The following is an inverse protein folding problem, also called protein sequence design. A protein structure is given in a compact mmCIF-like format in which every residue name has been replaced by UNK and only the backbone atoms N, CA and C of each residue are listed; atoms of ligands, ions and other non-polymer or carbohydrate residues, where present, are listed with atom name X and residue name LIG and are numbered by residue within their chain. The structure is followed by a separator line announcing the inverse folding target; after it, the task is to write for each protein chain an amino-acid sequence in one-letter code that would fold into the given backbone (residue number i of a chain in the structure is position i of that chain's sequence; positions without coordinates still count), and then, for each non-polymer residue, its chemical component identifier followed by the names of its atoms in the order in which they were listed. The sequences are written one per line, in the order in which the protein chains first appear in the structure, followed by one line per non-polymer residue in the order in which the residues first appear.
data_IF_939537501108
#
_entry.id   IF_939537501108
#
_cell.length_a   1.000
_cell.length_b   1.000
_cell.length_c   1.000
_cell.angle_alpha   90.00
_cell.angle_beta   90.00
_cell.angle_gamma   90.00
#
_symmetry.space_group_name_H-M   'P 1'
#
loop_
_entity.id
_entity.type
_entity.pdbx_description
1 polymer ?
#
# COMPACT_ATOMS: atom_id res chain seq x y z
N UNK A 1 18.16 16.63 -54.60
CA UNK A 1 16.79 16.74 -53.48
C UNK A 1 16.08 18.24 -53.06
N UNK A 2 15.29 18.58 -53.51
CA UNK A 2 15.05 20.12 -53.60
C UNK A 2 14.47 20.11 -51.84
N UNK A 3 14.82 21.36 -51.49
CA UNK A 3 14.50 21.89 -49.98
C UNK A 3 12.74 21.52 -49.54
N UNK A 4 12.13 21.45 -50.52
CA UNK A 4 10.81 20.90 -50.06
C UNK A 4 10.62 19.61 -50.46
N UNK A 5 11.13 18.86 -50.99
CA UNK A 5 11.06 17.14 -50.91
C UNK A 5 11.59 16.61 -49.48
N UNK A 6 12.54 17.50 -48.76
CA UNK A 6 12.98 17.25 -47.52
C UNK A 6 12.31 17.54 -46.75
N UNK A 7 11.63 18.70 -46.61
CA UNK A 7 10.49 18.76 -45.61
C UNK A 7 9.53 17.99 -45.86
N UNK A 8 8.49 17.63 -47.19
CA UNK A 8 8.24 16.32 -46.98
C UNK A 8 7.91 15.29 -46.40
N UNK A 9 9.08 14.74 -46.77
CA UNK A 9 9.99 13.66 -46.23
C UNK A 9 10.06 13.36 -44.91
N UNK A 10 10.77 14.75 -44.14
CA UNK A 10 10.42 14.69 -42.52
C UNK A 10 8.94 14.55 -42.23
N UNK A 11 8.00 15.25 -42.72
CA UNK A 11 6.66 15.54 -42.44
C UNK A 11 6.02 14.14 -42.37
N UNK A 12 6.68 13.35 -43.20
CA UNK A 12 5.48 12.03 -43.03
C UNK A 12 6.45 11.03 -42.39
N UNK A 13 7.82 11.04 -42.08
CA UNK A 13 8.63 10.28 -41.30
C UNK A 13 7.53 10.70 -39.56
N UNK A 14 7.54 12.09 -39.10
CA UNK A 14 6.92 12.38 -38.11
C UNK A 14 6.31 11.61 -38.27
N UNK A 15 4.95 12.15 -38.88
CA UNK A 15 3.58 12.05 -38.98
C UNK A 15 2.93 9.99 -38.95
N UNK A 16 3.99 9.68 -39.03
CA UNK A 16 3.70 7.99 -39.13
C UNK A 16 4.27 7.09 -38.06
N UNK A 17 5.10 8.70 -37.23
CA UNK A 17 6.05 7.76 -35.89
C UNK A 17 4.50 8.31 -34.65
N UNK A 18 3.97 9.42 -35.09
CA UNK A 18 2.98 10.19 -34.41
C UNK A 18 2.20 8.84 -34.51
N UNK A 19 1.70 8.53 -35.24
CA UNK A 19 0.27 7.40 -36.17
C UNK A 19 0.96 6.38 -35.17
N UNK A 20 2.07 5.59 -35.29
CA UNK A 20 2.68 4.59 -34.74
C UNK A 20 2.63 4.47 -32.82
N UNK A 21 3.08 5.66 -32.12
CA UNK A 21 3.31 5.99 -30.79
C UNK A 21 1.57 6.04 -30.05
N UNK A 22 0.58 6.39 -31.37
CA UNK A 22 -0.77 6.75 -30.99
C UNK A 22 -1.21 5.61 -30.79
N UNK A 23 -0.67 4.88 -32.32
CA UNK A 23 -1.37 2.86 -32.28
C UNK A 23 -1.03 2.14 -31.02
N UNK A 24 -0.02 2.24 -30.89
CA UNK A 24 1.03 1.69 -29.35
C UNK A 24 0.23 1.72 -28.67
N UNK A 25 0.04 3.23 -28.10
CA UNK A 25 -0.83 3.54 -26.83
C UNK A 25 -1.92 3.03 -27.07
N UNK A 26 -2.75 3.22 -27.85
CA UNK A 26 -4.23 2.63 -28.07
C UNK A 26 -4.29 1.28 -27.78
N UNK A 27 -3.57 0.94 -28.72
CA UNK A 27 -3.37 -0.63 -28.06
C UNK A 27 -2.78 -1.30 -27.04
N UNK A 28 -1.86 -0.76 -26.12
CA UNK A 28 -2.15 -0.69 -24.88
C UNK A 28 -2.81 -0.52 -23.81
N UNK A 29 -4.09 0.88 -24.56
CA UNK A 29 -4.68 1.12 -23.53
C UNK A 29 -6.27 -0.07 -23.81
N UNK A 30 -6.08 -0.51 -24.92
CA UNK A 30 -6.95 -1.67 -25.76
C UNK A 30 -7.05 -2.66 -24.55
N UNK A 31 -5.66 -3.18 -24.51
CA UNK A 31 -5.36 -4.30 -23.97
C UNK A 31 -5.30 -4.32 -22.21
N UNK A 32 -5.68 -2.98 -21.64
CA UNK A 32 -5.11 -3.11 -20.42
C UNK A 32 -6.64 -2.76 -19.85
N UNK A 33 -7.51 -3.52 -20.44
CA UNK A 33 -9.30 -3.04 -19.84
C UNK A 33 -9.98 -5.09 -19.11
N UNK A 34 -10.55 -5.07 -18.42
CA UNK A 34 -11.44 -5.75 -18.16
C UNK A 34 -11.84 -6.55 -19.24
N UNK A 35 -11.48 -7.68 -20.12
CA UNK A 35 -12.71 -8.13 -21.16
C UNK A 35 -13.21 -9.24 -20.81
N UNK A 36 -13.14 -9.95 -19.97
CA UNK A 36 -13.76 -11.65 -19.57
C UNK A 36 -14.77 -11.91 -18.61
N UNK A 37 -15.32 -12.62 -18.44
CA UNK A 37 -16.46 -13.08 -17.79
C UNK A 37 -15.85 -12.75 -16.34
N UNK A 38 -16.71 -11.97 -15.09
CA UNK A 38 -16.68 -11.87 -13.98
C UNK A 38 -17.50 -13.47 -13.33
N UNK A 39 -16.66 -13.76 -13.00
CA UNK A 39 -16.40 -15.09 -11.49
C UNK A 39 -16.78 -14.59 -10.12
N UNK A 40 -17.53 -14.81 -9.08
CA UNK A 40 -17.69 -14.85 -7.87
C UNK A 40 -16.23 -15.87 -6.90
N UNK A 41 -14.83 -15.40 -6.57
CA UNK A 41 -14.22 -16.29 -5.70
C UNK A 41 -14.47 -16.00 -4.00
N UNK A 42 -15.31 -15.02 -4.13
CA UNK A 42 -15.19 -14.62 -2.20
C UNK A 42 -15.80 -13.41 -1.88
N UNK A 43 -15.00 -13.52 -0.85
CA UNK A 43 -16.10 -12.14 0.17
C UNK A 43 -15.67 -10.82 0.54
N UNK A 44 -15.33 -10.29 0.96
CA UNK A 44 -15.03 -9.25 1.76
C UNK A 44 -14.72 -9.62 3.50
N UNK A 45 -14.01 -10.10 4.17
CA UNK A 45 -14.16 -10.19 5.72
C UNK A 45 -13.46 -9.10 6.30
N UNK A 46 -12.35 -8.56 6.35
CA UNK A 46 -11.96 -7.56 6.89
C UNK A 46 -11.40 -6.60 5.72
N UNK A 47 -11.58 -4.69 6.30
CA UNK A 47 -11.05 -3.96 5.61
C UNK A 47 -10.56 -3.28 6.77
N UNK A 48 -9.00 -2.72 6.45
CA UNK A 48 -8.27 -1.62 7.26
C UNK A 48 -7.52 -0.99 6.84
N UNK A 49 -7.94 0.23 7.44
CA UNK A 49 -7.14 1.64 7.03
C UNK A 49 -6.12 1.90 8.23
N UNK A 50 -5.33 2.60 7.44
CA UNK A 50 -3.72 2.85 7.98
C UNK A 50 -3.12 4.87 7.85
N UNK A 51 -3.74 5.49 8.57
CA UNK A 51 -3.71 6.33 8.31
C UNK A 51 -2.24 7.26 8.72
N UNK A 52 -1.65 6.61 9.50
CA UNK A 52 0.12 7.25 9.40
C UNK A 52 0.91 6.01 9.10
N UNK A 53 1.53 6.46 8.47
CA UNK A 53 2.70 5.21 7.76
C UNK A 53 3.48 4.16 8.80
N UNK A 54 3.20 3.00 8.87
CA UNK A 54 4.32 2.34 10.08
C UNK A 54 3.32 2.34 11.08
N UNK A 55 2.39 2.96 11.69
CA UNK A 55 1.18 2.95 13.04
C UNK A 55 0.06 2.05 13.08
N UNK A 56 -0.46 2.28 13.83
CA UNK A 56 -1.73 1.33 14.14
C UNK A 56 -2.99 0.84 12.87
N UNK A 57 -3.46 0.14 12.50
CA UNK A 57 -4.69 0.23 11.51
C UNK A 57 -6.06 0.35 12.65
N UNK A 58 -6.88 1.02 11.70
CA UNK A 58 -8.23 1.13 12.11
C UNK A 58 -8.91 -0.09 11.64
N UNK A 59 -9.72 -1.21 11.20
CA UNK A 59 -10.46 -1.37 11.36
C UNK A 59 -12.07 -1.32 10.76
N UNK A 60 -12.01 -1.34 9.45
CA UNK A 60 -13.42 -0.75 8.91
C UNK A 60 -14.55 -2.04 8.81
N UNK A 61 -16.06 -1.49 8.81
CA UNK A 61 -16.87 -2.06 7.93
C UNK A 61 -17.10 -1.46 6.72
N UNK A 62 -16.73 -0.28 6.41
CA UNK A 62 -16.84 0.51 4.77
C UNK A 62 -16.04 1.00 4.57
N UNK A 63 -15.51 1.47 3.20
CA UNK A 63 -14.79 2.39 2.58
C UNK A 63 -15.00 2.91 1.66
N UNK A 64 -14.57 4.50 1.50
CA UNK A 64 -14.46 4.80 0.32
C UNK A 64 -13.47 4.31 -0.40
N UNK A 65 -13.57 4.38 -1.64
CA UNK A 65 -12.03 3.87 -2.79
C UNK A 65 -11.41 5.29 -3.46
N UNK A 66 -10.31 5.86 -3.22
CA UNK A 66 -10.03 6.74 -3.99
C UNK A 66 -8.66 6.18 -4.83
N UNK A 67 -7.88 6.67 -5.99
CA UNK A 67 -7.41 6.82 -6.51
C UNK A 67 -5.81 6.69 -5.74
N UNK A 68 -5.73 7.03 -4.50
CA UNK A 68 -4.33 7.06 -3.99
C UNK A 68 -4.65 6.52 -2.08
N UNK A 69 -5.56 5.33 -2.83
CA UNK A 69 -5.94 4.40 -1.46
C UNK A 69 -7.34 4.34 -1.16
N UNK A 70 -7.54 3.71 -0.18
CA UNK A 70 -9.20 3.77 0.63
C UNK A 70 -9.36 4.88 1.77
N UNK A 71 -10.12 5.39 2.04
CA UNK A 71 -10.90 6.38 2.77
C UNK A 71 -11.88 5.40 3.81
N UNK A 72 -12.05 5.90 5.19
CA UNK A 72 -13.23 5.60 5.98
C UNK A 72 -14.41 7.05 5.94
N UNK A 73 -15.66 6.17 5.73
CA UNK A 73 -16.65 7.16 5.98
C UNK A 73 -16.28 7.36 7.33
N UNK A 74 -16.74 8.97 7.37
CA UNK A 74 -16.70 10.16 8.47
C UNK A 74 -17.83 9.84 9.22
N UNK A 75 -17.91 9.86 10.76
CA UNK A 75 -19.02 10.50 11.39
C UNK A 75 -19.46 12.23 10.66
N UNK A 76 -20.43 12.34 11.06
CA UNK A 76 -21.45 13.42 10.81
C UNK A 76 -20.36 14.85 11.74
N UNK A 77 -19.58 15.70 10.95
CA UNK A 77 -18.80 16.76 11.66
C UNK A 77 -17.63 16.56 11.35
N UNK A 78 -16.94 14.84 11.21
CA UNK A 78 -15.84 14.38 11.45
C UNK A 78 -14.97 14.58 9.95
N UNK A 79 -13.43 14.59 9.93
CA UNK A 79 -12.91 14.49 8.62
C UNK A 79 -12.95 12.73 8.15
N UNK A 80 -12.58 12.86 7.08
CA UNK A 80 -11.69 11.32 6.32
C UNK A 80 -10.87 11.17 6.68
N UNK A 81 -10.49 9.62 7.19
CA UNK A 81 -8.88 9.34 7.61
C UNK A 81 -8.39 8.65 6.25
N UNK A 82 -7.41 8.81 5.04
CA UNK A 82 -7.08 8.26 4.26
C UNK A 82 -6.20 7.36 4.26
N UNK A 83 -5.67 6.51 3.88
CA UNK A 83 -4.66 5.44 4.08
C UNK A 83 -3.50 6.06 3.92
N UNK A 84 -2.52 5.54 4.68
CA UNK A 84 -1.41 6.53 4.69
C UNK A 84 -0.77 7.79 4.07
N UNK A 85 -2.01 8.83 4.53
CA UNK A 85 -1.85 9.93 4.09
C UNK A 85 -1.22 10.82 5.19
N UNK A 86 -0.51 10.31 6.05
CA UNK A 86 0.53 10.51 7.24
C UNK A 86 2.08 10.03 7.51
N UNK A 87 2.50 10.44 7.94
CA UNK A 87 4.35 10.01 8.10
C UNK A 87 4.99 10.93 9.01
N UNK A 88 5.42 9.68 9.92
CA UNK A 88 6.81 10.15 11.08
C UNK A 88 8.24 10.16 10.06
N UNK A 89 8.66 11.41 10.32
CA UNK A 89 10.08 11.80 9.17
C UNK A 89 10.94 12.23 10.36
N UNK A 90 12.55 11.96 10.12
CA UNK A 90 13.04 12.70 10.82
C UNK A 90 13.69 14.42 9.77
N UNK A 91 13.64 15.22 11.01
CA UNK A 91 14.00 16.80 10.38
C UNK A 91 15.33 17.02 9.65
N UNK A 92 16.38 16.11 10.18
CA UNK A 92 17.63 16.51 10.17
C UNK A 92 17.83 15.71 8.64
N UNK A 93 18.05 14.59 8.38
CA UNK A 93 17.95 13.51 7.14
C UNK A 93 17.25 13.77 6.45
N UNK A 94 15.60 14.44 6.76
CA UNK A 94 14.73 14.13 5.96
C UNK A 94 14.56 13.02 5.39
N UNK A 95 14.07 11.61 6.40
CA UNK A 95 14.19 10.48 6.17
C UNK A 95 12.73 9.92 7.01
N UNK A 96 11.50 9.30 6.21
CA UNK A 96 10.88 8.63 6.62
C UNK A 96 11.40 7.76 7.60
N UNK A 97 10.63 7.44 8.49
CA UNK A 97 11.03 6.14 9.75
C UNK A 97 9.84 5.30 10.00
N UNK A 98 10.42 4.07 10.24
CA UNK A 98 9.09 2.98 10.18
C UNK A 98 9.71 2.06 11.58
N UNK A 99 8.15 1.64 11.63
CA UNK A 99 8.23 0.32 12.63
C UNK A 99 9.40 -0.67 12.69
N UNK A 100 10.10 -0.77 11.47
CA UNK A 100 11.14 -1.85 11.35
C UNK A 100 11.91 -1.53 12.76
N UNK A 101 12.29 0.04 12.63
CA UNK A 101 13.34 0.17 13.23
C UNK A 101 12.60 1.05 14.58
N UNK A 102 11.82 1.40 14.35
CA UNK A 102 10.93 1.98 15.80
C UNK A 102 9.54 0.92 16.22
N UNK A 103 9.66 0.15 16.56
CA UNK A 103 8.51 -1.02 16.96
C UNK A 103 6.89 -0.30 17.43
N UNK A 104 7.68 0.31 18.94
CA UNK A 104 6.64 0.95 19.48
C UNK A 104 5.38 1.64 18.45
N UNK A 105 6.26 2.41 17.73
CA UNK A 105 5.17 3.37 16.59
C UNK A 105 4.07 2.41 16.17
N UNK A 106 3.88 1.17 16.10
CA UNK A 106 2.52 0.17 16.16
C UNK A 106 1.29 0.68 17.27
N UNK A 107 1.40 1.22 18.24
CA UNK A 107 0.96 1.81 18.95
C UNK A 107 0.14 3.22 19.31
N UNK A 108 0.65 3.65 17.80
CA UNK A 108 0.19 4.67 18.19
C UNK A 108 -1.07 4.94 17.26
N UNK A 109 -2.37 5.40 17.78
CA UNK A 109 -3.74 5.45 17.02
C UNK A 109 -4.12 7.15 16.79
N UNK A 110 -4.69 6.71 15.66
CA UNK A 110 -5.55 7.93 14.90
C UNK A 110 -7.21 7.66 14.52
N UNK A 111 -7.61 9.11 14.94
CA UNK A 111 -8.75 8.90 14.75
C UNK A 111 -9.20 11.00 14.24
N UNK A 112 -10.19 11.00 14.00
CA UNK A 112 -10.69 12.47 13.83
C UNK A 112 -12.09 12.78 14.65
N UNK A 113 -12.53 13.57 15.02
CA UNK A 113 -13.08 14.43 15.88
C UNK A 113 -13.73 15.82 15.13
N UNK A 114 -13.29 16.21 14.10
CA UNK A 114 -13.69 17.30 13.85
C UNK A 114 -13.45 17.43 12.01
N UNK A 115 -13.56 18.39 11.29
CA UNK A 115 -13.47 18.28 10.29
C UNK A 115 -12.14 19.20 9.85
N UNK A 116 -11.69 19.81 10.74
CA UNK A 116 -10.18 20.28 10.40
C UNK A 116 -9.08 20.13 12.01
N UNK A 117 -9.34 18.76 11.96
CA UNK A 117 -8.71 18.19 13.75
C UNK A 117 -8.38 16.73 13.74
N UNK A 118 -7.42 15.95 13.74
CA UNK A 118 -6.95 14.70 13.99
C UNK A 118 -6.68 14.63 15.52
N UNK A 119 -6.56 13.65 15.88
CA UNK A 119 -6.05 13.26 17.54
C UNK A 119 -5.16 11.92 17.27
N UNK A 120 -4.30 12.45 17.82
CA UNK A 120 -2.94 11.02 18.43
C UNK A 120 -3.16 10.57 19.10
N UNK A 121 -2.97 9.23 19.83
CA UNK A 121 -2.81 8.75 20.81
C UNK A 121 -1.54 7.70 21.02
N UNK A 122 -0.83 7.86 22.35
CA UNK A 122 -0.18 6.74 22.18
C UNK A 122 -0.06 6.64 23.93
N UNK A 123 0.00 5.24 25.00
CA UNK A 123 -0.29 4.82 26.05
C UNK A 123 -1.68 6.14 26.30
N UNK A 124 -1.26 6.92 27.56
CA UNK A 124 -2.83 7.24 27.56
C UNK A 124 -2.19 9.28 27.24
N UNK A 125 -1.55 9.43 26.52
CA UNK A 125 -1.21 10.81 25.93
C UNK A 125 -2.02 11.02 24.63
N UNK A 126 -2.84 11.84 24.45
CA UNK A 126 -3.28 12.40 23.27
C UNK A 126 -2.39 13.75 22.69
N UNK A 127 -2.53 14.20 21.46
CA UNK A 127 -2.42 15.05 20.58
C UNK A 127 -3.63 15.15 19.90
N UNK A 128 -3.65 16.48 19.38
CA UNK A 128 -4.70 17.22 18.65
C UNK A 128 -3.55 17.80 17.79
N UNK A 129 -4.14 17.85 16.78
CA UNK A 129 -3.20 18.26 15.31
C UNK A 129 -4.02 18.72 14.22
N UNK A 130 -4.19 20.49 14.42
CA UNK A 130 -4.87 20.76 13.04
C UNK A 130 -4.43 20.14 11.95
N UNK A 131 -4.86 19.80 10.72
CA UNK A 131 -4.30 19.62 9.40
C UNK A 131 -4.00 20.74 8.81
N UNK A 132 -2.64 20.56 8.19
CA UNK A 132 -1.82 21.82 8.12
C UNK A 132 -2.69 22.32 6.23
N UNK A 133 -2.75 23.25 6.32
CA UNK A 133 -3.18 23.60 4.58
C UNK A 133 -2.15 23.78 3.90
N UNK A 134 -2.47 24.23 2.61
CA UNK A 134 -1.90 24.65 1.91
C UNK A 134 -0.96 23.85 0.80
N UNK A 135 0.57 24.65 0.19
CA UNK A 135 1.16 23.94 -0.58
C UNK A 135 2.49 22.70 0.23
N UNK A 136 2.97 21.36 -0.22
CA UNK A 136 4.02 21.33 0.56
C UNK A 136 5.20 21.69 0.16
N UNK A 137 5.55 21.98 1.76
CA UNK A 137 6.31 22.99 2.22
C UNK A 137 8.03 22.15 2.28
N UNK A 138 7.90 20.51 2.52
CA UNK A 138 9.47 19.89 2.06
C UNK A 138 9.31 18.60 1.45
N UNK A 139 10.31 18.23 0.79
CA UNK A 139 10.08 16.59 0.41
C UNK A 139 10.80 15.78 1.05
N UNK A 140 10.64 14.72 1.64
CA UNK A 140 11.46 13.57 2.47
C UNK A 140 11.72 12.42 1.70
N UNK A 141 13.28 11.99 1.89
CA UNK A 141 13.03 9.99 1.31
C UNK A 141 12.19 9.14 1.65
N UNK A 142 11.26 8.96 0.95
CA UNK A 142 10.32 7.72 1.09
C UNK A 142 10.81 6.60 0.16
N UNK A 143 11.93 6.18 0.90
CA UNK A 143 13.00 4.52 0.42
C UNK A 143 13.48 5.42 -0.67
N UNK A 144 13.51 5.22 -2.05
CA UNK A 144 14.52 5.77 -2.85
C UNK A 144 13.67 6.75 -3.41
N UNK A 145 12.69 7.17 -3.22
CA UNK A 145 11.78 8.08 -3.47
C UNK A 145 12.02 9.54 -2.96
N UNK A 146 11.68 10.46 -3.64
CA UNK A 146 11.58 12.02 -3.33
C UNK A 146 10.08 12.44 -3.34
N UNK A 147 9.33 12.85 -1.69
CA UNK A 147 8.03 12.80 -1.69
C UNK A 147 7.52 13.93 -0.84
N UNK A 148 6.67 14.80 -1.81
CA UNK A 148 6.46 16.01 -0.86
C UNK A 148 5.57 16.12 0.17
N UNK A 149 5.57 16.05 1.12
CA UNK A 149 4.42 17.04 2.63
C UNK A 149 4.65 17.92 2.91
N UNK A 150 3.50 18.50 3.78
CA UNK A 150 3.36 19.45 5.12
C UNK A 150 3.26 19.19 5.94
N UNK A 151 4.39 19.64 6.70
CA UNK A 151 4.99 19.47 7.93
C UNK A 151 3.79 19.82 9.10
N UNK A 152 3.49 19.42 9.77
CA UNK A 152 2.14 19.17 11.25
C UNK A 152 2.75 20.45 12.16
N UNK A 153 4.03 20.66 12.10
CA UNK A 153 4.17 22.11 13.10
C UNK A 153 4.88 21.49 14.22
N UNK A 154 5.44 22.41 15.08
CA UNK A 154 6.52 22.12 16.25
C UNK A 154 5.44 21.50 17.25
N UNK A 155 4.28 21.79 17.63
CA UNK A 155 3.51 20.93 18.63
C UNK A 155 3.37 19.69 18.15
N UNK A 156 3.24 19.17 17.22
CA UNK A 156 2.91 17.52 16.69
C UNK A 156 5.01 16.96 17.17
N UNK A 157 5.53 17.82 16.70
CA UNK A 157 7.20 17.44 16.95
C UNK A 157 7.18 17.08 18.49
N UNK A 158 7.09 18.43 19.31
CA UNK A 158 7.19 18.08 20.64
C UNK A 158 6.73 16.48 21.03
N UNK A 159 5.61 16.51 20.70
CA UNK A 159 4.80 15.24 21.42
C UNK A 159 5.16 13.94 21.06
N UNK A 160 5.54 13.93 19.50
CA UNK A 160 6.48 12.83 19.04
C UNK A 160 7.47 12.12 19.94
N UNK A 161 8.33 13.70 19.94
CA UNK A 161 10.27 13.42 20.72
C UNK A 161 9.27 12.64 22.00
N UNK A 162 8.57 14.37 23.35
CA UNK A 162 8.88 13.79 24.28
C UNK A 162 7.95 11.95 24.62
N UNK A 163 7.09 11.84 23.99
CA UNK A 163 5.74 10.82 24.35
C UNK A 163 6.55 9.88 23.62
N UNK A 164 6.88 9.62 22.38
CA UNK A 164 6.93 8.53 21.34
C UNK A 164 8.53 8.15 21.18
N UNK A 165 9.28 9.03 21.46
CA UNK A 165 10.82 8.75 20.62
C UNK A 165 11.82 8.92 22.14
N UNK A 166 11.09 8.87 23.73
CA UNK A 166 11.84 9.31 24.59
C UNK A 166 12.70 10.21 24.59
N UNK A 167 11.99 12.13 23.85
CA UNK A 167 13.01 12.52 24.38
C UNK A 167 13.60 13.12 23.27
N UNK A 168 13.98 11.89 22.20
CA UNK A 168 15.21 12.43 21.38
C UNK A 168 14.51 13.30 20.25
N UNK A 169 15.54 14.04 19.45
CA UNK A 169 15.29 15.15 18.41
C UNK A 169 15.11 14.97 17.45
N UNK A 170 14.39 15.76 16.58
CA UNK A 170 14.30 15.75 14.89
C UNK A 170 12.79 15.13 14.33
N UNK A 171 12.01 14.06 15.50
CA UNK A 171 10.96 13.33 14.99
C UNK A 171 9.57 14.72 14.53
N UNK A 172 9.40 14.33 13.64
CA UNK A 172 8.06 15.28 12.59
C UNK A 172 6.77 14.61 12.28
N UNK A 173 5.98 14.74 12.29
CA UNK A 173 4.65 14.40 11.78
C UNK A 173 4.22 15.20 10.20
N UNK A 174 4.59 14.44 9.28
CA UNK A 174 3.99 15.27 8.33
C UNK A 174 2.49 14.95 7.46
N UNK A 175 1.78 15.44 6.66
CA UNK A 175 0.95 15.34 5.86
C UNK A 175 0.75 15.44 4.62
N UNK A 176 0.33 14.47 3.89
CA UNK A 176 0.01 14.37 2.35
C UNK A 176 -0.58 15.36 1.90
N UNK A 177 0.45 16.61 0.85
CA UNK A 177 -0.26 17.86 0.57
C UNK A 177 -1.40 17.92 -0.31
N UNK A 178 -2.06 16.53 -0.47
CA UNK A 178 -3.49 16.52 -1.74
C UNK A 178 -4.01 15.63 -2.33
N UNK A 179 -4.41 15.27 -2.64
CA UNK A 179 -5.40 14.07 -3.19
C UNK A 179 -5.05 14.11 -4.86
N UNK A 180 -4.97 15.25 -5.54
CA UNK A 180 -4.27 15.17 -6.28
C UNK A 180 -2.94 14.85 -6.89
N UNK A 181 -2.24 15.00 -5.45
CA UNK A 181 -0.84 14.63 -5.78
C UNK A 181 -0.33 13.36 -5.96
N UNK A 182 0.88 12.73 -6.99
CA UNK A 182 1.00 11.69 -7.30
C UNK A 182 2.71 11.50 -6.87
N UNK A 183 3.40 10.18 -6.48
CA UNK A 183 4.20 10.01 -6.15
C UNK A 183 4.91 9.69 -7.35
N UNK A 184 6.06 10.12 -8.12
CA UNK A 184 7.14 9.57 -9.22
C UNK A 184 7.94 8.12 -9.40
N UNK A 185 7.41 7.37 -9.20
CA UNK A 185 8.22 5.69 -9.20
C UNK A 185 8.34 5.31 -11.20
N UNK A 186 8.58 6.13 -11.81
CA UNK A 186 8.97 5.86 -13.20
C UNK A 186 10.79 5.70 -13.36
N UNK A 187 11.09 5.47 -12.04
CA UNK A 187 12.85 4.52 -12.03
C UNK A 187 12.45 3.21 -11.81
N UNK A 188 12.01 2.99 -11.21
CA UNK A 188 11.15 1.58 -10.51
C UNK A 188 10.18 0.88 -11.48
N UNK A 189 9.58 1.36 -12.96
CA UNK A 189 8.74 1.22 -13.22
C UNK A 189 9.98 0.76 -14.25
N UNK A 190 11.03 1.64 -14.88
CA UNK A 190 11.80 1.55 -15.51
C UNK A 190 12.40 0.05 -15.22
N UNK A 191 12.90 0.11 -13.83
CA UNK A 191 13.51 -1.05 -13.57
C UNK A 191 13.09 -2.41 -13.32
N UNK A 192 11.66 -2.48 -13.06
CA UNK A 192 10.32 -3.75 -12.82
C UNK A 192 9.76 -3.95 -14.41
N UNK A 193 9.97 -3.00 -15.65
CA UNK A 193 9.23 -3.19 -16.80
C UNK A 193 8.68 -4.73 -16.92
N UNK A 194 10.23 -5.44 -17.50
CA UNK A 194 10.48 -6.69 -17.92
C UNK A 194 9.52 -7.77 -17.09
N UNK A 195 9.56 -7.49 -15.87
CA UNK A 195 8.61 -8.66 -14.78
C UNK A 195 7.26 -8.38 -14.30
N UNK A 196 6.83 -6.68 -14.60
CA UNK A 196 5.73 -6.48 -13.83
C UNK A 196 5.29 -5.36 -14.66
N UNK A 197 5.05 -5.35 -15.91
CA UNK A 197 4.51 -4.24 -16.65
C UNK A 197 3.36 -3.78 -17.03
N UNK A 198 2.41 -3.69 -15.88
CA UNK A 198 1.15 -2.86 -15.11
C UNK A 198 1.64 -2.42 -13.98
N UNK A 199 3.08 -1.91 -13.69
CA UNK A 199 3.55 -1.12 -13.05
C UNK A 199 3.33 0.34 -13.39
N UNK A 200 2.51 2.04 -12.80
CA UNK A 200 2.41 2.68 -13.05
C UNK A 200 2.20 3.88 -11.65
N UNK A 201 2.68 5.05 -11.82
CA UNK A 201 2.86 6.04 -10.65
C UNK A 201 1.57 6.06 -10.21
N UNK A 202 -0.10 6.18 -10.89
CA UNK A 202 -1.25 6.22 -10.44
C UNK A 202 -1.46 5.21 -9.89
N UNK A 203 -1.01 4.16 -9.74
CA UNK A 203 -1.12 3.18 -8.76
C UNK A 203 -0.76 3.04 -7.45
N UNK A 204 -0.50 3.84 -7.40
CA UNK A 204 0.56 4.51 -6.07
C UNK A 204 -0.69 5.23 -5.09
N UNK A 205 -0.14 4.46 -4.22
CA UNK A 205 -0.59 5.39 -2.81
C UNK A 205 0.17 6.38 -2.08
N UNK A 206 -0.66 6.95 -1.20
CA UNK A 206 -0.15 8.17 -0.27
C UNK A 206 1.53 7.98 -0.03
N UNK A 207 1.83 7.90 1.40
CA UNK A 207 2.93 7.60 2.46
C UNK A 207 3.83 6.24 1.93
N UNK A 208 2.48 4.70 1.37
CA UNK A 208 2.66 3.75 1.18
C UNK A 208 3.73 3.30 0.54
N UNK A 209 4.33 2.19 0.93
CA UNK A 209 5.41 1.57 0.29
C UNK A 209 5.44 1.50 -0.92
N UNK A 210 4.50 1.04 -1.79
CA UNK A 210 4.39 1.00 -3.18
C UNK A 210 2.61 1.18 -3.53
N UNK A 211 1.96 0.53 -2.97
CA UNK A 211 0.67 0.48 -4.01
C UNK A 211 -0.53 1.12 -3.14
N UNK A 212 -1.46 1.81 -4.04
CA UNK A 212 -2.86 2.14 -3.11
C UNK A 212 -3.37 1.03 -2.80
N UNK A 213 -3.71 -0.26 -3.13
CA UNK A 213 -4.09 -0.95 -1.82
C UNK A 213 -3.41 -2.13 -1.75
N UNK A 214 -3.64 -3.02 -0.80
CA UNK A 214 -2.98 -4.63 -0.64
C UNK A 214 -4.29 -5.69 -0.19
N UNK A 215 -4.45 -6.52 -0.87
CA UNK A 215 -5.31 -8.06 -0.83
C UNK A 215 -4.44 -8.85 0.05
N UNK A 216 -5.57 -9.73 0.56
CA UNK A 216 -4.71 -10.64 1.17
C UNK A 216 -6.07 -11.78 1.25
N UNK A 217 -5.37 -12.89 1.42
CA UNK A 217 -6.23 -14.09 1.10
C UNK A 217 -6.10 -14.79 3.05
N UNK A 218 -7.45 -14.78 3.21
CA UNK A 218 -7.09 -15.93 4.93
C UNK A 218 -6.64 -17.13 4.29
N UNK A 219 -7.17 -17.86 3.76
CA UNK A 219 -6.76 -19.20 3.56
C UNK A 219 -4.97 -18.95 3.35
N UNK A 220 -4.07 -18.09 2.72
CA UNK A 220 -3.20 -17.65 2.76
C UNK A 220 -2.40 -17.81 4.10
N UNK A 221 -2.42 -16.97 4.54
CA UNK A 221 -2.14 -17.17 6.29
C UNK A 221 -2.64 -17.90 7.24
N UNK A 222 -3.51 -19.31 6.90
CA UNK A 222 -4.13 -20.28 7.30
C UNK A 222 -3.03 -21.52 7.01
N UNK A 223 -2.66 -21.60 6.01
CA UNK A 223 -1.83 -22.76 5.40
C UNK A 223 -0.17 -21.77 6.13
N UNK A 224 0.32 -20.86 6.23
CA UNK A 224 1.64 -19.95 6.65
C UNK A 224 1.25 -20.43 8.08
N UNK A 225 0.22 -20.19 8.58
CA UNK A 225 0.60 -20.59 10.29
C UNK A 225 0.69 -22.43 10.72
N UNK A 226 0.04 -23.42 9.79
CA UNK A 226 0.19 -24.65 9.45
C UNK A 226 1.44 -25.09 9.24
N UNK A 227 2.34 -24.37 8.42
CA UNK A 227 3.65 -24.39 8.10
C UNK A 227 4.53 -24.04 9.46
N UNK A 228 4.55 -23.35 10.25
CA UNK A 228 5.05 -22.35 11.38
C UNK A 228 4.75 -23.69 12.55
N UNK A 229 3.63 -24.12 12.82
CA UNK A 229 3.26 -25.49 13.37
C UNK A 229 4.01 -26.60 13.03
N UNK A 230 4.19 -26.95 12.10
CA UNK A 230 5.09 -28.19 11.69
C UNK A 230 6.02 -28.15 11.75
N UNK A 231 7.03 -27.25 11.40
CA UNK A 231 8.18 -27.04 11.58
C UNK A 231 8.54 -26.78 13.08
N UNK A 232 8.02 -26.05 14.05
CA UNK A 232 8.23 -26.02 15.33
C UNK A 232 7.97 -27.41 16.01
N UNK A 233 7.00 -28.25 15.46
CA UNK A 233 6.88 -29.47 16.11
C UNK A 233 8.17 -30.59 15.75
N UNK A 234 8.56 -30.31 14.25
CA UNK A 234 9.86 -31.05 13.99
C UNK A 234 11.23 -30.70 14.54
N UNK A 235 11.23 -29.45 15.28
CA UNK A 235 12.55 -28.97 16.17
C UNK A 235 12.45 -29.24 17.49
N UNK A 236 11.55 -30.21 17.96
CA UNK A 236 11.37 -30.46 19.54
C UNK A 236 11.62 -29.47 20.10
N UNK A 237 10.96 -28.28 19.87
CA UNK A 237 11.47 -26.68 20.38
C UNK A 237 10.62 -26.77 21.73
N UNK A 238 10.94 -26.66 23.09
CA UNK A 238 9.87 -26.37 24.26
C UNK A 238 9.06 -25.34 24.37
N UNK A 239 8.87 -24.15 23.09
CA UNK A 239 8.68 -23.12 22.79
C UNK A 239 6.97 -23.67 21.97
N UNK A 240 5.80 -22.89 22.24
CA UNK A 240 4.75 -22.73 21.78
C UNK A 240 4.86 -22.11 20.12
N UNK A 241 4.57 -22.58 19.13
CA UNK A 241 4.81 -22.20 17.61
C UNK A 241 4.52 -20.66 17.62
N UNK A 242 5.05 -19.63 16.99
CA UNK A 242 4.63 -18.76 16.56
C UNK A 242 3.01 -18.66 16.10
N UNK A 243 2.15 -17.93 16.33
CA UNK A 243 0.55 -17.13 15.51
C UNK A 243 0.85 -16.05 15.16
N UNK A 244 0.49 -16.26 13.57
CA UNK A 244 0.60 -15.06 12.84
C UNK A 244 -0.67 -14.40 12.45
N UNK A 245 -0.81 -13.34 13.02
CA UNK A 245 -2.18 -13.23 12.46
C UNK A 245 -1.97 -11.89 11.54
N UNK A 246 -3.40 -11.97 10.51
CA UNK A 246 -3.09 -11.47 9.25
C UNK A 246 -2.90 -10.17 9.20
N UNK A 247 -3.18 -9.32 10.13
CA UNK A 247 -3.13 -8.44 10.58
C UNK A 247 -1.41 -7.70 10.37
N UNK A 248 -0.84 -8.51 10.74
CA UNK A 248 0.82 -8.28 10.69
C UNK A 248 1.28 -8.12 9.12
N UNK A 249 0.48 -9.14 8.01
CA UNK A 249 0.71 -8.15 6.78
C UNK A 249 -0.15 -6.87 6.57
N UNK A 250 -0.57 -6.41 7.01
CA UNK A 250 -1.04 -4.95 7.18
C UNK A 250 -2.14 -4.50 5.60
N UNK A 251 -2.59 -5.95 4.61
CA UNK A 251 -3.67 -5.74 3.80
C UNK A 251 -4.72 -4.51 3.98
N UNK A 252 -5.11 -3.49 2.92
CA UNK A 252 -6.34 -3.36 3.29
C UNK A 252 -7.64 -3.85 3.07
N UNK A 253 -7.44 -5.17 2.18
CA UNK A 253 -8.79 -5.84 1.73
C UNK A 253 -8.14 -7.66 2.30
N UNK A 254 -9.19 -7.99 3.31
CA UNK A 254 -8.81 -9.21 3.56
C UNK A 254 -10.11 -10.11 2.68
N UNK A 255 -9.51 -10.85 2.55
CA UNK A 255 -10.97 -12.37 1.78
C UNK A 255 -10.86 -13.67 2.32
N UNK A 256 -12.35 -13.88 1.94
CA UNK A 256 -12.66 -15.79 2.03
C UNK A 256 -13.06 -16.32 0.65
N UNK A 257 -12.48 -17.51 0.75
CA UNK A 257 -13.40 -18.04 -0.20
C UNK A 257 -12.26 -18.98 -1.13
N UNK A 258 -11.25 -17.97 -2.07
CA UNK A 258 -9.94 -19.20 -2.74
C UNK A 258 -9.18 -19.37 -1.84
N UNK A 259 -8.64 -20.64 -2.74
CA UNK A 259 -7.38 -21.26 -2.18
C UNK A 259 -6.12 -20.57 -1.39
N UNK A 260 -5.51 -21.25 -1.07
CA UNK A 260 -4.06 -20.83 -0.47
C UNK A 260 -3.49 -20.01 -1.77
N UNK A 261 -2.93 -18.62 -1.69
CA UNK A 261 -2.06 -18.29 -2.75
C UNK A 261 -2.65 -17.75 -4.02
N UNK A 262 -4.05 -18.25 -4.21
CA UNK A 262 -4.67 -18.09 -5.65
C UNK A 262 -4.67 -16.65 -5.96
N UNK A 263 -4.82 -15.69 -4.95
CA UNK A 263 -4.35 -14.35 -5.89
C UNK A 263 -3.33 -14.04 -6.06
N UNK A 264 -2.41 -14.85 -6.31
CA UNK A 264 -1.19 -14.40 -7.20
C UNK A 264 -1.68 -14.61 -8.76
N UNK A 265 -2.57 -15.44 -8.94
CA UNK A 265 -2.70 -15.87 -9.99
C UNK A 265 -3.65 -14.66 -11.11
N UNK A 266 -4.56 -13.90 -10.24
CA UNK A 266 -5.46 -12.71 -10.61
C UNK A 266 -5.04 -11.80 -11.53
N UNK A 267 -5.46 -11.43 -12.60
CA UNK A 267 -5.20 -10.24 -13.68
C UNK A 267 -5.85 -9.18 -13.27
N UNK A 268 -7.55 -9.35 -12.75
CA UNK A 268 -8.55 -8.03 -12.55
C UNK A 268 -9.44 -8.58 -10.93
N UNK A 269 -9.38 -8.08 -10.14
CA UNK A 269 -10.05 -8.01 -9.38
C UNK A 269 -11.27 -7.17 -9.48
N UNK A 270 -12.21 -7.26 -8.99
CA UNK A 270 -13.95 -6.58 -8.58
C UNK A 270 -14.36 -7.06 -7.39
N UNK A 271 -14.44 -6.12 -6.15
CA UNK A 271 -15.04 -5.97 -5.17
C UNK A 271 -16.21 -5.32 -5.23
N UNK A 272 -17.39 -5.83 -4.80
CA UNK A 272 -18.49 -5.31 -4.65
C UNK A 272 -19.12 -5.12 -6.39
N UNK A 273 -19.96 -4.10 -6.43
CA UNK A 273 -20.54 -4.04 -7.47
C UNK A 273 -19.65 -3.62 -9.21
N UNK A 274 -18.87 -2.19 -8.81
CA UNK A 274 -18.43 -1.61 -9.92
C UNK A 274 -16.83 -1.38 -9.49
N UNK A 275 -16.12 -1.86 -8.05
CA UNK A 275 -14.91 -1.67 -7.94
C UNK A 275 -13.66 -1.80 -8.20
N UNK A 276 -13.18 -2.17 -9.15
CA UNK A 276 -12.12 -2.76 -10.17
C UNK A 276 -11.03 -2.78 -9.89
N UNK A 277 -10.19 -3.70 -9.70
CA UNK A 277 -8.45 -3.21 -9.54
C UNK A 277 -7.15 -3.78 -10.50
N UNK A 278 -6.29 -3.53 -10.83
CA UNK A 278 -5.35 -4.31 -11.40
C UNK A 278 -4.22 -4.61 -10.58
N UNK A 279 -4.81 -6.30 -10.50
CA UNK A 279 -3.23 -6.89 -10.03
C UNK A 279 -2.21 -6.87 -11.11
N UNK A 280 -0.96 -5.72 -10.33
CA UNK A 280 0.23 -5.40 -10.62
C UNK A 280 1.36 -5.87 -10.45
N UNK A 281 1.48 -6.64 -8.84
CA UNK A 281 2.77 -7.22 -8.31
C UNK A 281 2.27 -8.00 -7.40
N UNK A 282 2.70 -8.84 -7.02
CA UNK A 282 3.21 -9.46 -5.54
C UNK A 282 3.53 -8.74 -4.65
N UNK A 283 3.42 -8.50 -3.35
CA UNK A 283 3.63 -8.03 -2.32
C UNK A 283 5.29 -8.52 -1.69
N UNK A 284 5.97 -8.20 -1.74
CA UNK A 284 7.02 -9.11 -0.88
C UNK A 284 7.20 -8.65 0.15
N UNK A 285 7.70 -9.48 1.59
CA UNK A 285 7.26 -8.81 2.73
C UNK A 285 8.67 -9.15 3.74
N UNK A 286 8.63 -7.51 4.37
CA UNK A 286 9.88 -7.25 5.36
C UNK A 286 9.49 -7.79 6.71
N UNK A 287 10.98 -7.14 7.16
CA UNK A 287 10.65 -7.42 8.65
C UNK A 287 9.48 -6.62 9.65
N UNK A 288 9.33 -5.79 8.98
CA UNK A 288 7.56 -5.44 9.83
C UNK A 288 6.63 -6.71 10.08
N UNK A 289 6.65 -7.57 9.23
CA UNK A 289 5.42 -8.91 9.48
C UNK A 289 5.69 -9.54 10.78
N UNK A 290 7.07 -9.45 10.99
CA UNK A 290 7.53 -10.12 12.31
C UNK A 290 7.36 -9.39 13.81
N UNK A 291 6.63 -8.21 13.56
CA UNK A 291 6.58 -7.65 15.23
C UNK A 291 5.17 -7.90 15.55
N UNK A 292 4.99 -8.13 16.73
CA UNK A 292 3.63 -8.14 16.95
C UNK A 292 3.01 -6.69 17.21
N UNK A 293 1.94 -6.80 16.74
CA UNK A 293 1.12 -5.53 16.40
C UNK A 293 0.36 -4.87 17.88
N UNK A 294 0.35 -5.65 19.13
CA UNK A 294 -0.43 -5.19 20.25
C UNK A 294 0.96 -5.02 21.13
N UNK A 295 2.28 -6.07 21.05
CA UNK A 295 3.21 -5.67 22.04
C UNK A 295 4.54 -4.83 21.60
N UNK A 296 4.15 -4.65 20.28
CA UNK A 296 5.70 -3.95 19.67
C UNK A 296 6.79 -4.65 19.63
N UNK A 297 6.51 -6.06 20.05
CA UNK A 297 8.17 -6.74 20.02
C UNK A 297 8.06 -7.42 19.04
N UNK A 298 9.38 -7.74 18.48
CA UNK A 298 9.87 -8.48 16.99
C UNK A 298 10.10 -10.17 17.70
N UNK A 299 9.20 -11.15 16.97
CA UNK A 299 8.82 -12.41 17.10
C UNK A 299 11.20 -12.70 16.78
N UNK A 300 11.61 -13.58 18.01
CA UNK A 300 12.55 -14.10 17.86
C UNK A 300 13.15 -14.89 16.75
N UNK A 301 12.61 -15.83 16.53
CA UNK A 301 12.91 -16.77 15.28
C UNK A 301 12.51 -15.85 13.76
N UNK A 302 12.41 -14.36 13.54
CA UNK A 302 11.82 -13.91 12.45
C UNK A 302 10.86 -14.56 11.94
N UNK A 303 9.76 -15.31 12.48
CA UNK A 303 8.41 -15.75 11.94
C UNK A 303 7.80 -13.96 11.77
N UNK A 304 6.57 -14.27 10.72
CA UNK A 304 6.49 -15.27 9.75
C UNK A 304 7.61 -15.76 8.20
N UNK A 305 8.53 -14.48 8.73
CA UNK A 305 9.48 -14.51 7.37
C UNK A 305 10.47 -16.07 7.40
N UNK A 306 11.09 -16.16 8.40
CA UNK A 306 12.00 -17.32 8.42
C UNK A 306 11.14 -19.02 7.62
N UNK A 307 9.70 -18.65 8.11
CA UNK A 307 9.19 -19.54 6.77
C UNK A 307 8.59 -19.57 5.64
N UNK A 308 8.08 -18.39 5.54
CA UNK A 308 8.07 -17.99 4.23
C UNK A 308 8.78 -17.83 3.59
N UNK A 309 10.70 -18.23 3.75
CA UNK A 309 11.22 -17.97 3.06
C UNK A 309 11.41 -19.07 2.27
N UNK A 310 10.94 -20.21 2.50
CA UNK A 310 11.06 -21.52 2.35
C UNK A 310 10.43 -21.59 1.32
N UNK A 311 9.39 -21.28 1.01
CA UNK A 311 8.23 -21.89 0.34
C UNK A 311 7.50 -20.68 -0.83
N UNK A 312 7.83 -19.63 -0.35
CA UNK A 312 6.76 -18.14 -0.92
C UNK A 312 8.47 -17.34 -1.71
N UNK A 313 9.44 -17.41 -1.93
CA UNK A 313 10.15 -17.07 -2.92
C UNK A 313 9.75 -16.80 -3.69
N UNK A 314 10.19 -16.07 -5.04
CA UNK A 314 9.49 -15.50 -6.60
C UNK A 314 10.53 -16.47 -7.41
N UNK A 315 10.04 -16.92 -8.44
CA UNK A 315 11.26 -17.06 -9.46
C UNK A 315 12.11 -16.34 -9.76
N UNK A 316 12.99 -17.00 -10.12
CA UNK A 316 14.68 -16.49 -10.59
C UNK A 316 14.80 -14.99 -10.97
N UNK A 317 14.22 -14.97 -12.32
CA UNK A 317 13.96 -13.16 -12.62
C UNK A 317 13.54 -12.48 -12.14
N UNK A 318 11.92 -12.93 -11.40
CA UNK A 318 11.38 -11.71 -10.06
C UNK A 318 12.67 -11.63 -8.78
N UNK A 319 13.22 -12.72 -8.58
CA UNK A 319 13.69 -12.47 -7.14
C UNK A 319 15.08 -11.90 -6.87
N UNK A 320 15.73 -11.71 -8.61
CA UNK A 320 16.94 -10.64 -8.91
C UNK A 320 16.59 -9.79 -8.36
N UNK A 321 15.32 -9.02 -8.32
CA UNK A 321 14.45 -7.46 -8.19
C UNK A 321 14.21 -7.58 -6.98
N UNK A 322 13.47 -8.66 -6.28
CA UNK A 322 12.94 -8.77 -5.15
C UNK A 322 12.74 -9.77 -4.08
N UNK A 323 14.19 -9.95 -3.65
CA UNK A 323 14.53 -11.29 -3.19
C UNK A 323 13.79 -11.57 -1.59
N UNK A 324 12.67 -11.25 -1.43
CA UNK A 324 12.23 -11.45 -0.23
C UNK A 324 10.63 -12.36 -0.55
N UNK A 325 10.36 -13.44 0.30
CA UNK A 325 9.21 -13.93 0.14
C UNK A 325 7.88 -13.23 -0.50
N UNK A 326 6.83 -13.84 -1.12
CA UNK A 326 6.10 -12.75 -1.25
C UNK A 326 4.42 -13.78 -0.57
N UNK A 327 3.85 -12.58 -0.03
CA UNK A 327 2.69 -12.79 0.46
C UNK A 327 1.27 -11.87 -0.11
N UNK A 328 -0.49 -12.04 -0.38
CA UNK A 328 -0.37 -11.22 -0.90
C UNK A 328 -0.41 -10.28 -2.29
N UNK A 329 -1.57 -9.96 -2.64
CA UNK A 329 -1.13 -8.83 -4.16
C UNK A 329 -1.71 -7.08 -4.01
N UNK A 330 -0.57 -6.44 -4.47
CA UNK A 330 -0.63 -5.26 -5.24
C UNK A 330 -1.49 -4.85 -5.64
N UNK A 331 -2.72 -3.77 -6.03
CA UNK A 331 -3.37 -3.74 -6.84
C UNK A 331 -3.67 -2.06 -6.80
N UNK A 332 -3.83 -1.82 -8.51
CA UNK A 332 -4.77 -0.85 -8.46
C UNK A 332 -5.88 -0.38 -8.49
N UNK A 333 -6.46 1.03 -8.51
CA UNK A 333 -7.50 1.37 -8.89
C UNK A 333 -7.53 1.59 -10.46
N UNK A 334 -8.49 0.76 -10.79
CA UNK A 334 -8.90 0.86 -12.56
C UNK A 334 -10.74 1.68 -12.87
N UNK A 335 -10.17 2.63 -13.19
CA UNK A 335 -11.04 3.39 -14.11
C UNK A 335 -11.42 3.70 -15.21
N UNK A 336 -12.38 3.94 -15.69
CA UNK A 336 -12.65 4.17 -17.45
C UNK A 336 -12.84 5.85 -17.31
N UNK A 337 -12.53 6.79 -16.10
CA UNK A 337 -12.53 7.44 -16.44
C UNK A 337 -13.46 8.43 -15.53
N UNK A 338 -14.34 7.96 -15.24
CA UNK A 338 -15.18 8.28 -14.20
C UNK A 338 -14.62 8.15 -12.24
N UNK A 339 -15.19 8.87 -11.81
CA UNK A 339 -14.78 8.50 -9.74
C UNK A 339 -15.73 7.65 -9.39
N UNK A 340 -15.03 6.83 -9.14
CA UNK A 340 -15.95 5.76 -8.52
C UNK A 340 -16.17 5.92 -6.91
N UNK A 341 -16.88 6.87 -6.64
CA UNK A 341 -17.26 7.02 -5.35
C UNK A 341 -17.83 5.86 -4.25
N UNK A 342 -17.62 5.01 -4.68
CA UNK A 342 -18.50 3.40 -4.28
C UNK A 342 -18.09 3.22 -3.17
N UNK A 343 -18.66 2.68 -2.08
CA UNK A 343 -18.39 2.32 -0.92
C UNK A 343 -18.31 0.84 -1.22
N UNK A 344 -17.40 0.55 -0.45
CA UNK A 344 -17.18 -1.04 -0.35
C UNK A 344 -17.23 -1.42 1.24
N UNK A 345 -18.15 -2.75 1.09
CA UNK A 345 -18.31 -3.11 2.56
C UNK A 345 -17.56 -4.52 3.06
N UNK A 346 -17.47 -4.51 4.50
CA UNK A 346 -17.14 -6.04 4.66
C UNK A 346 -18.68 -6.93 4.58
N UNK A 347 -18.14 -7.69 3.74
CA UNK A 347 -19.71 -9.08 3.04
C UNK A 347 -19.46 -8.33 1.82
N UNK A 348 -18.73 -7.51 1.10
CA UNK A 348 -19.00 -7.73 -0.36
C UNK A 348 -18.62 -8.81 -1.15
N UNK A 349 -18.70 -9.24 -2.07
CA UNK A 349 -18.70 -10.33 -3.11
C UNK A 349 -17.08 -10.04 -3.76
N UNK A 350 -16.61 -10.54 -4.11
CA UNK A 350 -15.49 -10.69 -4.94
C UNK A 350 -15.23 -11.37 -6.26
N UNK A 351 -14.86 -10.90 -7.16
CA UNK A 351 -14.87 -11.48 -8.38
C UNK A 351 -13.82 -11.46 -8.80
N UNK A 352 -13.31 -12.12 -9.93
CA UNK A 352 -12.03 -12.32 -11.16
C UNK A 352 -12.38 -12.20 -12.25
N UNK A 353 -11.97 -11.75 -13.48
CA UNK A 353 -11.73 -11.92 -14.60
C UNK A 353 -11.19 -12.96 -14.79
N UNK A 354 -11.76 -13.97 -15.44
CA UNK A 354 -11.32 -14.85 -16.03
C UNK A 354 -11.40 -14.67 -17.59
#
# INVERSE_FOLDING_TARGET
MDSRQKIACAGVIMGLGLVMVARKVWARRARNKPSGVWKQVGTVTQLNLYPVKSCRGIPLNECRISSIGMENIPEDGCMALGDRRMVIYKSDSLEMISARTYCHMLQIRVFSRSEDEISLTFDSHLLKVKIPQGKADRKIRLWTEQVPLIDAGDEAAEWLQKYVFDGKPNFRLGFWPGVEVRRDISHLVKKYEQVYPFMRNDFTGAFSDLSSFLLLNESSVEDLNDKIAQKSQDQDSNEDPAVVSIDNFRGNFVIRGPSAYEEDNWSWVRIGDRVVFRNYKPCTRCSLTTIDKETSIKNKHFEPLTTLKTYRLLDEKKRKLDPSPAMGIYMGLWTDGQTNDEIIRVGDPVYVCE
#
